data_IF_206390288274
#
_entry.id   IF_206390288274
#
_cell.length_a   1.000
_cell.length_b   1.000
_cell.length_c   1.000
_cell.angle_alpha   90.00
_cell.angle_beta   90.00
_cell.angle_gamma   90.00
#
_symmetry.space_group_name_H-M   'P 1'
#
loop_
_entity.id
_entity.type
_entity.pdbx_description
1 polymer ?
#
# COMPACT_ATOMS: atom_id res chain seq x y z
N UNK A 1 -19.39 -5.07 -17.25
CA UNK A 1 -18.49 -4.57 -16.55
C UNK A 1 -18.26 -3.86 -17.04
N UNK A 2 -17.47 -1.80 -16.56
CA UNK A 2 -16.98 -0.87 -17.16
C UNK A 2 -15.40 -1.37 -16.85
N UNK A 3 -14.26 -0.99 -17.32
CA UNK A 3 -13.03 -1.71 -17.87
C UNK A 3 -12.49 -1.11 -16.53
N UNK A 4 -12.87 0.08 -16.27
CA UNK A 4 -12.61 1.01 -14.19
C UNK A 4 -12.96 0.04 -13.71
N UNK A 5 -14.15 -0.64 -13.38
CA UNK A 5 -14.10 -1.09 -12.46
C UNK A 5 -13.57 -2.41 -12.40
N UNK A 6 -13.12 -3.00 -13.50
CA UNK A 6 -12.31 -3.99 -13.36
C UNK A 6 -10.91 -3.69 -12.83
N UNK A 7 -10.14 -2.88 -13.30
CA UNK A 7 -8.93 -2.40 -12.87
C UNK A 7 -9.26 -2.04 -11.44
N UNK A 8 -9.95 -1.18 -10.96
CA UNK A 8 -9.99 -0.95 -9.53
C UNK A 8 -10.55 -2.32 -8.58
N UNK A 9 -11.43 -3.30 -9.23
CA UNK A 9 -11.34 -4.14 -8.15
C UNK A 9 -10.03 -5.12 -8.40
N UNK A 10 -8.72 -5.33 -9.47
CA UNK A 10 -7.35 -6.20 -9.55
C UNK A 10 -7.22 -5.05 -8.80
N UNK A 11 -6.72 -3.65 -8.47
CA UNK A 11 -6.13 -2.96 -7.92
C UNK A 11 -6.60 -3.43 -6.03
N UNK A 12 -7.80 -3.38 -5.92
CA UNK A 12 -8.34 -4.04 -4.45
C UNK A 12 -7.81 -5.37 -4.06
N UNK A 13 -7.96 -6.28 -5.07
CA UNK A 13 -7.23 -7.53 -4.99
C UNK A 13 -6.02 -7.71 -4.64
N UNK A 14 -5.44 -6.83 -5.39
CA UNK A 14 -3.79 -7.17 -5.29
C UNK A 14 -3.64 -6.11 -4.01
N UNK A 15 -4.07 -5.48 -3.55
CA UNK A 15 -4.19 -4.42 -2.23
C UNK A 15 -4.44 -5.41 -0.42
N UNK A 16 -5.19 -6.46 -1.15
CA UNK A 16 -5.74 -6.96 -0.10
C UNK A 16 -4.72 -8.44 0.03
N UNK A 17 -3.97 -8.58 -0.85
CA UNK A 17 -2.59 -9.68 -0.96
C UNK A 17 -1.93 -9.19 0.54
N UNK A 18 -1.77 -7.59 0.71
CA UNK A 18 -1.07 -7.12 1.86
C UNK A 18 -0.90 -7.54 2.99
N UNK A 19 -2.37 -7.55 3.15
CA UNK A 19 -3.39 -7.84 4.50
C UNK A 19 -2.64 -9.24 4.96
N UNK A 20 -2.28 -9.64 6.08
CA UNK A 20 -2.43 -10.37 7.03
C UNK A 20 -3.97 -10.91 7.11
N UNK A 21 -4.14 -12.14 6.63
CA UNK A 21 -5.13 -13.20 6.73
C UNK A 21 -5.77 -12.89 8.35
N UNK A 22 -6.75 -12.64 8.49
CA UNK A 22 -7.22 -12.95 10.11
C UNK A 22 -7.45 -14.22 10.20
N UNK A 23 -7.78 -14.91 11.12
CA UNK A 23 -8.15 -16.39 12.07
C UNK A 23 -9.64 -16.51 12.02
N UNK A 24 -10.38 -15.39 11.91
CA UNK A 24 -11.68 -14.96 12.08
C UNK A 24 -12.16 -13.30 11.97
N UNK A 25 -13.42 -13.21 12.90
CA UNK A 25 -14.14 -12.33 12.52
C UNK A 25 -13.91 -11.05 13.95
N UNK A 26 -13.68 -11.95 14.68
CA UNK A 26 -13.51 -11.17 16.14
C UNK A 26 -12.23 -10.60 16.82
N UNK A 27 -12.59 -9.08 17.05
CA UNK A 27 -10.78 -8.59 17.39
C UNK A 27 -9.75 -9.83 17.73
N UNK A 28 -10.16 -10.84 18.43
CA UNK A 28 -8.81 -11.45 19.19
C UNK A 28 -8.39 -12.24 18.03
N UNK A 29 -8.73 -12.66 17.16
CA UNK A 29 -8.86 -13.25 15.73
C UNK A 29 -7.65 -12.23 14.65
N UNK A 30 -7.47 -11.27 15.35
CA UNK A 30 -7.29 -10.57 14.00
C UNK A 30 -5.80 -10.26 14.72
N UNK A 31 -4.79 -9.97 13.13
CA UNK A 31 -3.52 -10.30 13.76
C UNK A 31 -2.62 -9.36 13.45
N UNK A 32 -1.83 -9.80 14.46
CA UNK A 32 -1.16 -8.29 15.60
C UNK A 32 -0.18 -7.25 14.45
N UNK A 33 0.26 -8.17 13.20
CA UNK A 33 1.05 -7.32 12.35
C UNK A 33 -0.19 -7.82 11.07
N UNK A 34 -0.31 -6.56 11.10
CA UNK A 34 -1.25 -6.35 9.67
C UNK A 34 -1.33 -6.01 8.36
N UNK A 35 0.10 -5.98 8.16
CA UNK A 35 0.51 -6.11 7.04
C UNK A 35 1.58 -7.24 6.44
N UNK A 36 1.40 -8.00 5.56
CA UNK A 36 2.61 -8.82 4.74
C UNK A 36 3.14 -8.51 3.68
N UNK A 37 4.56 -9.16 3.24
CA UNK A 37 4.70 -9.23 2.09
C UNK A 37 4.03 -10.46 1.25
N UNK A 38 3.50 -10.24 0.39
CA UNK A 38 3.04 -11.62 -0.81
C UNK A 38 4.17 -11.81 -0.96
N UNK A 39 4.59 -13.48 -1.72
CA UNK A 39 5.05 -13.54 -1.98
C UNK A 39 5.63 -13.48 -3.70
N UNK A 40 6.88 -14.03 -3.99
CA UNK A 40 7.01 -13.87 -5.51
C UNK A 40 5.76 -14.34 -6.80
N UNK A 41 5.41 -15.60 -6.03
CA UNK A 41 4.26 -15.72 -7.04
C UNK A 41 2.90 -15.34 -7.32
N UNK A 42 2.59 -14.79 -6.03
CA UNK A 42 1.09 -14.22 -5.42
C UNK A 42 1.28 -12.45 -5.96
N UNK A 43 2.76 -12.17 -5.94
CA UNK A 43 2.74 -10.99 -6.88
C UNK A 43 2.59 -11.10 -8.02
N UNK A 44 3.65 -11.85 -8.91
CA UNK A 44 3.56 -11.78 -10.16
C UNK A 44 2.13 -12.30 -11.05
N UNK A 45 1.05 -12.99 -9.97
CA UNK A 45 -0.43 -13.45 -10.04
C UNK A 45 -1.18 -11.78 -10.22
N UNK A 46 -0.95 -11.53 -8.94
CA UNK A 46 -1.84 -10.21 -8.83
C UNK A 46 -1.23 -8.54 -10.06
N UNK A 47 -0.17 -8.84 -10.77
CA UNK A 47 0.56 -8.09 -11.90
C UNK A 47 0.09 -8.89 -13.32
N UNK A 48 -0.55 -9.94 -13.19
CA UNK A 48 -1.14 -10.42 -14.13
C UNK A 48 -2.46 -9.68 -14.41
N UNK A 49 -2.90 -9.83 -13.31
CA UNK A 49 -4.17 -9.91 -13.04
C UNK A 49 -4.51 -8.17 -13.48
N UNK A 50 -3.75 -7.63 -12.95
CA UNK A 50 -3.60 -6.13 -12.82
C UNK A 50 -3.68 -5.29 -14.29
N UNK A 51 -2.77 -6.22 -15.19
CA UNK A 51 -2.28 -5.85 -16.64
C UNK A 51 -3.78 -6.39 -17.41
N UNK A 52 -4.35 -7.46 -17.04
CA UNK A 52 -5.42 -7.95 -17.78
C UNK A 52 -6.69 -7.01 -17.46
N UNK A 53 -6.87 -6.24 -15.94
CA UNK A 53 -8.12 -5.55 -16.68
C UNK A 53 -8.12 -4.38 -17.24
N UNK A 54 -7.06 -4.20 -18.05
CA UNK A 54 -6.85 -2.77 -19.26
C UNK A 54 -6.56 -1.76 -18.49
N UNK A 55 -6.41 -0.78 -19.06
CA UNK A 55 -5.84 0.56 -18.82
C UNK A 55 -5.41 0.85 -17.36
N UNK A 56 -4.64 0.95 -16.79
CA UNK A 56 -4.33 1.38 -15.78
C UNK A 56 -4.13 3.40 -15.57
N UNK A 57 -5.13 3.48 -14.24
CA UNK A 57 -4.99 4.96 -13.77
C UNK A 57 -4.03 5.31 -13.20
N UNK A 58 -3.41 5.89 -13.02
CA UNK A 58 -2.54 6.54 -12.28
C UNK A 58 -1.49 5.81 -11.17
N UNK A 59 -2.71 5.83 -10.09
CA UNK A 59 -2.36 5.00 -8.35
C UNK A 59 -2.44 3.27 -9.03
N UNK A 60 -2.78 2.89 -9.74
CA UNK A 60 -2.87 1.36 -10.13
C UNK A 60 -1.41 1.37 -10.92
N UNK A 61 -0.90 2.58 -11.58
CA UNK A 61 0.51 2.38 -12.38
C UNK A 61 1.90 1.37 -11.24
N UNK A 62 2.21 2.60 -10.15
CA UNK A 62 2.23 2.80 -8.93
C UNK A 62 2.50 1.00 -8.42
N UNK A 63 1.27 0.87 -8.29
CA UNK A 63 0.65 -0.68 -7.08
C UNK A 63 1.42 -1.35 -7.81
N UNK A 64 1.17 -1.75 -9.79
CA UNK A 64 2.03 -2.55 -10.52
C UNK A 64 3.45 -2.73 -10.71
N UNK A 65 3.88 -1.59 -10.29
CA UNK A 65 5.49 -1.63 -10.46
C UNK A 65 6.16 -1.88 -9.01
N UNK A 66 5.02 -1.70 -7.97
CA UNK A 66 5.47 -2.52 -6.38
C UNK A 66 5.28 -3.97 -6.52
N UNK A 67 4.64 -4.99 -7.48
CA UNK A 67 4.32 -6.06 -7.53
C UNK A 67 5.45 -6.76 -8.15
N UNK A 68 6.38 -5.33 -9.04
CA UNK A 68 7.64 -6.40 -9.95
C UNK A 68 8.72 -6.35 -8.44
N UNK A 69 8.77 -5.44 -7.50
CA UNK A 69 9.58 -5.84 -6.55
C UNK A 69 10.79 -4.89 -7.01
N UNK A 70 10.83 -3.87 -7.67
CA UNK A 70 11.64 -3.10 -8.30
C UNK A 70 12.17 -2.06 -7.76
N UNK A 71 12.95 -1.27 -6.88
CA UNK A 71 12.77 -0.37 -6.05
C UNK A 71 13.08 0.70 -7.34
N UNK A 72 13.95 0.71 -7.99
CA UNK A 72 14.25 1.75 -8.88
C UNK A 72 13.37 2.11 -9.69
N UNK A 73 12.39 1.04 -10.42
CA UNK A 73 11.67 1.80 -11.06
C UNK A 73 10.31 2.29 -10.06
N UNK A 74 9.93 1.94 -8.94
CA UNK A 74 9.20 2.29 -7.85
C UNK A 74 9.02 3.53 -7.76
N UNK A 75 10.40 3.94 -7.51
CA UNK A 75 10.62 5.90 -7.05
C UNK A 75 10.57 6.42 -8.54
N UNK A 76 10.88 5.97 -9.85
CA UNK A 76 10.74 6.62 -10.67
C UNK A 76 9.06 6.68 -11.28
N UNK A 77 8.52 6.08 -10.60
CA UNK A 77 7.02 5.83 -11.24
C UNK A 77 6.32 7.05 -10.18
N UNK A 78 6.70 6.66 -8.73
CA UNK A 78 6.40 7.85 -7.66
C UNK A 78 6.56 9.22 -7.98
N UNK A 79 7.80 9.28 -8.28
CA UNK A 79 8.43 10.88 -8.59
C UNK A 79 7.37 11.32 -9.83
N UNK A 80 7.26 10.29 -10.71
CA UNK A 80 6.04 11.03 -12.11
C UNK A 80 4.93 11.20 -11.51
N UNK A 81 3.91 10.24 -10.85
CA UNK A 81 2.99 10.75 -10.42
C UNK A 81 2.88 11.83 -9.36
N UNK A 82 3.88 11.93 -8.40
CA UNK A 82 4.02 13.33 -7.47
C UNK A 82 4.03 14.69 -8.30
N UNK A 83 4.66 14.71 -9.34
CA UNK A 83 4.69 15.82 -9.99
C UNK A 83 3.71 16.03 -10.84
N UNK A 84 3.06 15.12 -11.29
CA UNK A 84 1.19 15.18 -12.05
C UNK A 84 0.55 15.55 -11.36
N UNK A 85 -0.14 14.95 -10.00
CA UNK A 85 -0.32 15.35 -8.89
C UNK A 85 -0.37 17.27 -8.79
N UNK A 86 0.97 17.27 -8.63
CA UNK A 86 1.28 18.81 -8.00
C UNK A 86 0.79 19.60 -9.55
N UNK A 87 0.89 19.13 -10.82
CA UNK A 87 0.60 20.11 -11.70
C UNK A 87 -0.90 19.88 -11.81
N UNK A 88 -1.86 18.68 -11.31
CA UNK A 88 -3.42 19.23 -11.65
C UNK A 88 -4.07 19.74 -10.28
N UNK A 89 -3.02 19.73 -9.36
CA UNK A 89 -3.89 20.35 -8.17
C UNK A 89 -4.35 22.11 -8.55
N UNK A 90 -5.66 22.10 -8.16
CA UNK A 90 -6.09 23.36 -8.50
C UNK A 90 -5.79 24.52 -6.94
N UNK A 91 -5.53 25.69 -7.56
CA UNK A 91 -5.02 26.55 -6.00
C UNK A 91 -5.80 26.47 -5.05
N UNK A 92 -7.66 26.03 -5.35
CA UNK A 92 -8.09 26.28 -4.19
C UNK A 92 -8.58 24.93 -3.37
N UNK A 93 -7.88 23.85 -4.00
CA UNK A 93 -8.55 22.76 -3.27
C UNK A 93 -8.34 22.37 -1.94
N UNK A 94 -9.38 21.65 -1.90
CA UNK A 94 -9.12 21.69 0.19
C UNK A 94 -8.37 21.16 0.34
N UNK A 95 -7.84 21.31 1.80
CA UNK A 95 -6.42 20.63 2.46
C UNK A 95 -6.66 19.70 2.46
N UNK A 96 -7.38 18.58 2.60
CA UNK A 96 -7.33 17.51 2.21
C UNK A 96 -7.47 16.49 0.77
N UNK A 97 -7.62 17.42 -0.39
CA UNK A 97 -7.25 16.81 -1.61
C UNK A 97 -6.03 17.13 -2.15
N UNK A 98 -4.69 18.22 -1.21
CA UNK A 98 -3.08 18.44 -1.30
C UNK A 98 -2.83 16.96 -1.00
N UNK A 99 -2.90 15.78 -0.31
CA UNK A 99 -2.62 14.72 0.01
C UNK A 99 -2.86 13.49 -1.32
N UNK A 100 -1.65 13.22 -2.09
CA UNK A 100 -2.33 11.71 -2.60
C UNK A 100 -1.74 10.50 -2.14
N UNK A 101 -3.43 9.93 -1.53
CA UNK A 101 -3.59 8.94 -0.68
C UNK A 101 -3.27 7.73 -0.69
N UNK A 102 -3.36 7.57 -2.52
CA UNK A 102 -3.20 6.28 -3.02
C UNK A 102 -1.91 6.52 -3.26
N UNK A 103 -1.08 7.36 -3.50
CA UNK A 103 0.55 7.63 -3.30
C UNK A 103 1.05 7.06 -2.08
N UNK A 104 0.51 7.75 -1.55
CA UNK A 104 0.87 7.97 0.28
C UNK A 104 0.74 5.82 0.86
N UNK A 105 -0.14 5.34 0.04
CA UNK A 105 -0.62 4.04 0.74
C UNK A 105 0.27 2.82 -0.32
N UNK A 106 0.52 3.18 -1.11
CA UNK A 106 1.32 2.70 -2.17
C UNK A 106 2.74 2.71 -1.47
N UNK A 107 3.34 4.05 -1.56
CA UNK A 107 5.10 4.15 -0.48
C UNK A 107 5.25 3.39 0.68
N UNK A 108 4.07 3.71 1.66
CA UNK A 108 3.68 3.21 2.85
C UNK A 108 4.33 1.77 2.75
N UNK A 109 3.61 0.97 1.85
CA UNK A 109 3.58 -0.65 1.77
C UNK A 109 5.38 -0.84 1.22
N UNK A 110 5.48 0.31 0.25
CA UNK A 110 7.44 0.00 -0.05
C UNK A 110 8.27 -0.09 1.19
N UNK A 111 7.97 1.04 1.80
CA UNK A 111 8.74 1.13 3.22
C UNK A 111 8.84 0.32 4.23
N UNK A 112 7.19 -0.28 4.82
CA UNK A 112 6.54 -0.95 5.91
C UNK A 112 6.64 -2.62 5.46
N UNK A 113 6.58 -2.97 4.33
CA UNK A 113 6.50 -4.30 3.64
C UNK A 113 7.84 -4.90 3.15
N UNK A 114 7.82 -4.55 2.08
CA UNK A 114 9.08 -4.23 1.11
C UNK A 114 10.44 -3.92 1.94
N UNK A 115 10.23 -3.18 2.89
CA UNK A 115 11.58 -2.58 3.56
C UNK A 115 12.75 -1.73 3.23
N UNK A 116 11.75 -1.28 2.07
CA UNK A 116 12.65 -0.40 0.79
C UNK A 116 13.25 1.56 2.10
N UNK A 117 14.04 1.64 1.63
CA UNK A 117 14.69 2.91 2.09
C UNK A 117 14.55 3.93 1.01
N UNK A 118 13.51 4.80 0.36
CA UNK A 118 12.91 5.63 -0.54
C UNK A 118 13.79 6.87 -0.70
N UNK A 119 14.35 6.97 -2.00
CA UNK A 119 15.27 8.49 -1.36
C UNK A 119 14.43 9.47 -2.39
N UNK A 120 13.04 9.12 -2.61
CA UNK A 120 11.98 10.39 -2.94
C UNK A 120 12.02 11.17 -1.83
N UNK A 121 12.07 12.59 -1.81
CA UNK A 121 12.12 13.43 -1.09
C UNK A 121 11.15 14.48 -1.65
N UNK A 122 9.82 14.18 -0.95
CA UNK A 122 8.56 15.55 -1.26
C UNK A 122 7.74 15.87 -0.06
N UNK A 123 7.08 17.22 -0.23
CA UNK A 123 6.18 17.86 1.02
C UNK A 123 5.27 17.15 0.76
N UNK A 124 4.95 16.24 -0.27
CA UNK A 124 3.61 15.08 -0.25
C UNK A 124 3.84 14.03 0.32
N UNK A 125 5.03 13.89 0.64
CA UNK A 125 5.21 12.39 1.41
C UNK A 125 5.92 12.26 2.44
N UNK A 126 5.46 13.15 3.67
CA UNK A 126 5.80 13.17 4.77
C UNK A 126 6.48 11.98 5.60
N UNK A 127 7.76 11.34 5.96
CA UNK A 127 8.16 10.05 6.32
C UNK A 127 7.36 9.68 7.41
N UNK A 128 6.99 10.81 7.96
CA UNK A 128 5.82 10.32 9.50
C UNK A 128 4.95 9.47 8.85
N UNK A 129 4.43 9.63 7.93
CA UNK A 129 3.02 8.75 7.31
C UNK A 129 3.73 7.46 6.97
N UNK A 130 5.05 7.58 6.31
CA UNK A 130 5.50 6.18 5.61
C UNK A 130 5.28 5.20 6.94
N UNK A 131 5.24 5.46 7.72
CA UNK A 131 5.85 4.33 8.91
C UNK A 131 7.31 3.84 9.28
N UNK A 132 7.49 2.43 9.41
CA UNK A 132 8.89 2.25 9.47
C UNK A 132 8.70 0.71 9.62
N UNK A 133 9.50 0.13 8.72
CA UNK A 133 9.78 -1.35 8.84
C UNK A 133 10.02 -2.11 10.34
N UNK A 134 10.28 -1.19 11.38
CA UNK A 134 10.72 -1.54 12.77
C UNK A 134 9.68 -2.01 13.32
N UNK A 135 8.20 -0.97 13.05
CA UNK A 135 6.84 -1.40 13.88
C UNK A 135 6.27 -2.52 13.33
N UNK A 136 6.47 -3.12 12.31
CA UNK A 136 6.33 -4.31 11.73
C UNK A 136 7.14 -5.67 12.42
N UNK A 137 7.88 -5.04 12.97
CA UNK A 137 9.10 -5.74 13.33
C UNK A 137 8.39 -6.88 14.58
N UNK A 138 8.79 -4.89 15.69
CA UNK A 138 7.89 -5.26 16.72
C UNK A 138 6.65 -5.81 16.95
N UNK A 139 5.83 -5.55 16.12
CA UNK A 139 4.39 -6.25 16.48
C UNK A 139 4.53 -7.67 15.68
N UNK A 140 5.63 -8.43 15.27
CA UNK A 140 5.95 -9.87 15.33
C UNK A 140 6.34 -10.34 16.05
N UNK A 141 7.34 -9.37 16.93
CA UNK A 141 8.10 -9.61 18.00
C UNK A 141 7.14 -9.94 19.24
N UNK A 142 6.48 -9.65 19.09
CA UNK A 142 4.75 -9.21 20.56
C UNK A 142 3.90 -10.83 19.93
N UNK A 143 3.90 -11.25 19.37
CA UNK A 143 3.71 -12.93 18.74
C UNK A 143 2.60 -12.99 18.76
N UNK A 144 1.62 -12.48 20.01
CA UNK A 144 -0.11 -12.75 20.65
C UNK A 144 -0.62 -11.45 20.70
N UNK A 145 -2.26 -11.03 19.70
CA UNK A 145 -2.62 -9.96 20.41
C UNK A 145 -3.39 -9.92 21.44
N UNK A 146 -2.52 -9.69 22.68
CA UNK A 146 -3.30 -9.79 23.85
C UNK A 146 -4.34 -8.48 24.22
N UNK A 147 -4.73 -8.06 22.94
CA UNK A 147 -6.04 -7.09 23.33
C UNK A 147 -7.26 -7.70 23.18
N UNK A 148 -7.22 -9.06 23.26
CA UNK A 148 -8.41 -10.03 23.61
C UNK A 148 -8.52 -10.57 24.93
N UNK A 149 -7.53 -9.93 26.33
CA UNK A 149 -7.43 -10.12 27.65
C UNK A 149 -8.12 -9.16 28.10
N UNK A 150 -9.49 -8.81 28.06
CA UNK A 150 -10.06 -7.94 28.44
C UNK A 150 -11.48 -8.78 29.43
N UNK A 151 -10.70 -9.41 30.53
CA UNK A 151 -11.23 -9.90 31.43
C UNK A 151 -12.13 -8.73 32.06
N UNK A 152 -13.55 -8.78 31.46
CA UNK A 152 -14.47 -8.09 32.43
C UNK A 152 -14.61 -8.73 33.69
N UNK A 153 -14.24 -7.57 34.51
CA UNK A 153 -14.60 -7.76 36.10
C UNK A 153 -15.82 -7.20 36.45
#
# INVERSE_FOLDING_TARGET
>A
ADLADLADLAAMDALCGYLTRAAGHLPHDWPTVPLCKPDAVERAEAARNLDAAGPLAPDHRLLRVLLDDDRTAFEQALTTQLLAHRRSARPDAAPGSLLPLGALTIAALAVQVHGWELDVHSGYLPDQLLGSPQAVQRAEAIGVNDLGYWAAK
#
